data_IF_885355314902
#
_entry.id   IF_885355314902
#
_cell.length_a   1.000
_cell.length_b   1.000
_cell.length_c   1.000
_cell.angle_alpha   90.00
_cell.angle_beta   90.00
_cell.angle_gamma   90.00
#
_symmetry.space_group_name_H-M   'P 1'
#
loop_
_entity.id
_entity.type
_entity.pdbx_description
1 polymer ?
#
# COMPACT_ATOMS: atom_id res chain seq x y z
N UNK A 1 -17.09 12.14 3.49
CA UNK A 1 -17.37 11.17 4.17
C UNK A 1 -17.50 9.58 3.49
N UNK A 2 -16.29 8.45 3.20
CA UNK A 2 -16.82 7.66 2.75
C UNK A 2 -18.34 6.89 3.02
N UNK A 3 -18.66 7.25 3.78
CA UNK A 3 -20.23 6.91 4.24
C UNK A 3 -21.53 7.86 3.74
N UNK A 4 -20.74 8.52 2.59
CA UNK A 4 -21.72 9.48 2.10
C UNK A 4 -21.52 9.43 0.65
N UNK A 5 -20.42 8.39 0.31
CA UNK A 5 -19.92 7.94 -1.37
C UNK A 5 -21.62 7.83 -2.22
N UNK A 6 -22.49 7.45 -1.67
CA UNK A 6 -23.58 7.56 -2.85
C UNK A 6 -24.32 9.33 -3.06
N UNK A 7 -23.75 10.20 -2.35
CA UNK A 7 -24.48 11.74 -2.02
C UNK A 7 -22.96 11.83 -3.37
N UNK A 8 -21.62 11.77 -3.08
CA UNK A 8 -20.97 11.90 -4.60
C UNK A 8 -21.22 11.53 -5.63
N UNK A 9 -21.52 10.41 -5.72
CA UNK A 9 -21.77 9.36 -6.71
C UNK A 9 -23.04 10.09 -7.89
N UNK A 10 -24.00 10.95 -6.76
CA UNK A 10 -25.43 11.41 -7.37
C UNK A 10 -24.96 13.01 -7.85
N UNK A 11 -23.82 13.81 -7.17
CA UNK A 11 -23.43 14.85 -7.86
C UNK A 11 -22.71 14.62 -8.89
N UNK A 12 -21.51 13.85 -9.03
CA UNK A 12 -20.48 13.02 -10.40
C UNK A 12 -21.58 12.76 -11.23
N UNK A 13 -22.71 12.19 -11.38
CA UNK A 13 -23.53 11.47 -12.51
C UNK A 13 -24.07 13.16 -13.10
N UNK A 14 -24.27 14.28 -12.48
CA UNK A 14 -24.68 15.49 -12.58
C UNK A 14 -23.73 16.51 -13.53
N UNK A 15 -22.00 16.60 -12.73
CA UNK A 15 -21.17 17.16 -13.10
C UNK A 15 -20.39 16.53 -14.52
N UNK A 16 -20.29 14.87 -14.15
CA UNK A 16 -19.44 14.50 -15.25
C UNK A 16 -20.30 13.22 -15.17
N UNK A 17 -21.66 12.69 -16.32
CA UNK A 17 -22.00 11.38 -16.58
C UNK A 17 -21.35 10.49 -17.03
N UNK A 18 -20.14 10.91 -18.39
CA UNK A 18 -18.95 10.01 -18.65
C UNK A 18 -18.19 9.31 -17.54
N UNK A 19 -17.85 10.39 -16.72
CA UNK A 19 -17.35 9.70 -15.42
C UNK A 19 -18.14 8.79 -14.31
N UNK A 20 -18.91 9.23 -14.36
CA UNK A 20 -20.16 8.35 -13.28
C UNK A 20 -20.38 6.78 -14.22
N UNK A 21 -20.48 7.14 -15.39
CA UNK A 21 -20.59 5.74 -16.02
C UNK A 21 -19.37 5.32 -16.07
N UNK A 22 -18.16 5.50 -16.14
CA UNK A 22 -16.70 4.86 -16.13
C UNK A 22 -16.88 3.99 -14.57
N UNK A 23 -16.84 4.71 -13.09
CA UNK A 23 -17.55 4.52 -12.24
C UNK A 23 -18.09 3.29 -12.08
N UNK A 24 -19.53 3.71 -12.62
CA UNK A 24 -20.46 1.86 -12.89
C UNK A 24 -20.07 1.13 -13.56
N UNK A 25 -19.01 0.86 -14.51
CA UNK A 25 -18.31 0.38 -15.06
C UNK A 25 -17.51 -1.11 -14.28
N UNK A 26 -16.59 -0.12 -13.06
CA UNK A 26 -15.68 -0.55 -12.13
C UNK A 26 -16.50 -0.93 -11.03
N UNK A 27 -16.58 -0.17 -10.67
CA UNK A 27 -17.39 -0.13 -8.75
C UNK A 27 -19.10 -0.63 -9.11
N UNK A 28 -19.35 -1.36 -8.03
CA UNK A 28 -20.68 -1.38 -7.14
C UNK A 28 -20.61 -1.22 -6.06
N UNK A 29 -21.47 0.23 -5.33
CA UNK A 29 -21.66 1.05 -4.10
C UNK A 29 -22.95 -0.11 -3.37
N UNK A 30 -23.63 -0.48 -2.52
CA UNK A 30 -24.14 -0.82 -1.72
C UNK A 30 -24.47 -0.01 -0.66
N UNK A 31 -25.58 0.00 0.29
CA UNK A 31 -25.68 0.67 1.44
C UNK A 31 -26.69 0.02 2.32
N UNK A 32 -26.39 -0.86 3.40
CA UNK A 32 -27.35 -1.69 4.09
C UNK A 32 -27.13 -1.19 5.85
N UNK A 33 -28.40 -1.55 6.58
CA UNK A 33 -28.13 -1.04 8.46
C UNK A 33 -28.12 -2.48 8.56
N UNK A 34 -27.16 -2.58 9.78
CA UNK A 34 -27.33 -3.52 10.89
C UNK A 34 -27.91 -2.93 11.85
N UNK A 35 -29.02 -3.99 12.86
CA UNK A 35 -29.68 -3.19 13.86
C UNK A 35 -29.04 -4.36 14.91
N UNK A 36 -29.36 -3.77 16.50
CA UNK A 36 -29.01 -4.67 17.51
C UNK A 36 -29.78 -4.98 18.49
N UNK A 37 -30.11 -5.31 19.61
CA UNK A 37 -31.11 -5.61 20.49
C UNK A 37 -29.71 -5.27 22.03
N UNK A 38 -30.14 -4.35 23.01
CA UNK A 38 -28.95 -4.06 23.56
C UNK A 38 -29.79 -4.55 24.64
N UNK A 39 -28.88 -5.52 25.67
CA UNK A 39 -29.61 -6.23 27.40
C UNK A 39 -29.46 -5.11 27.88
N UNK A 40 -30.26 -4.96 28.48
CA UNK A 40 -30.35 -4.29 30.01
C UNK A 40 -29.02 -4.27 30.18
N UNK A 41 -28.43 -5.14 31.09
CA UNK A 41 -27.10 -4.97 31.66
C UNK A 41 -26.21 -4.23 30.99
N UNK A 42 -25.99 -4.11 29.80
CA UNK A 42 -25.04 -3.28 28.93
C UNK A 42 -25.76 -2.06 29.37
N UNK A 43 -26.66 -1.05 29.86
CA UNK A 43 -27.10 0.12 29.89
C UNK A 43 -25.83 0.80 30.91
N UNK A 44 -25.49 -0.13 32.21
CA UNK A 44 -24.45 0.10 32.75
C UNK A 44 -23.11 -0.13 32.60
N UNK A 45 -22.89 -0.15 31.27
CA UNK A 45 -21.52 -0.62 31.35
C UNK A 45 -20.84 0.27 29.96
N UNK A 46 -21.69 0.79 29.19
CA UNK A 46 -21.40 2.11 27.99
C UNK A 46 -22.15 2.85 28.38
N UNK A 47 -21.67 4.40 27.86
CA UNK A 47 -22.46 5.62 27.33
C UNK A 47 -23.89 5.45 26.56
N UNK A 48 -24.73 6.11 27.11
CA UNK A 48 -26.25 6.06 26.34
C UNK A 48 -25.96 6.78 24.87
N UNK A 49 -25.21 7.29 24.76
CA UNK A 49 -25.10 7.78 23.45
C UNK A 49 -24.45 6.95 22.70
N UNK A 50 -23.31 6.31 23.05
CA UNK A 50 -22.45 5.16 22.62
C UNK A 50 -23.37 3.88 22.14
N UNK A 51 -24.21 3.66 23.24
CA UNK A 51 -25.06 2.45 22.85
C UNK A 51 -26.31 2.95 22.12
N UNK A 52 -26.89 4.27 21.94
CA UNK A 52 -28.14 4.48 20.75
C UNK A 52 -27.10 4.85 19.65
N UNK A 53 -26.11 5.47 19.32
CA UNK A 53 -25.31 5.40 18.11
C UNK A 53 -24.75 3.57 17.69
N UNK A 54 -24.82 3.06 18.31
CA UNK A 54 -24.55 1.47 17.78
C UNK A 54 -25.72 0.81 17.78
N UNK A 55 -27.16 1.35 17.75
CA UNK A 55 -28.35 0.50 17.36
C UNK A 55 -28.42 0.39 15.89
N UNK A 56 -28.22 1.08 15.15
CA UNK A 56 -28.10 1.18 13.75
C UNK A 56 -26.47 1.73 13.21
N UNK A 57 -26.31 0.59 12.35
CA UNK A 57 -25.24 0.64 11.67
C UNK A 57 -25.13 0.43 10.50
N UNK A 58 -25.02 1.58 9.61
CA UNK A 58 -25.12 2.06 8.29
C UNK A 58 -23.90 1.41 8.10
N UNK A 59 -23.20 0.45 6.81
CA UNK A 59 -22.47 -0.16 6.07
C UNK A 59 -22.74 0.58 4.71
N UNK A 60 -21.96 0.44 4.59
CA UNK A 60 -21.20 1.00 2.68
C UNK A 60 -20.47 -0.86 2.33
N UNK A 61 -20.83 -0.84 1.36
CA UNK A 61 -20.13 -1.86 0.73
C UNK A 61 -19.74 -1.37 -0.69
N UNK A 62 -18.62 -1.56 -1.01
CA UNK A 62 -18.12 -1.25 -2.10
C UNK A 62 -17.40 -2.73 -3.03
N UNK A 63 -17.74 -2.78 -4.37
CA UNK A 63 -16.82 -4.16 -4.83
C UNK A 63 -16.70 -3.58 -5.79
N UNK A 64 -15.30 -3.69 -6.25
CA UNK A 64 -14.41 -3.46 -7.88
C UNK A 64 -14.85 -5.01 -8.56
N UNK A 65 -15.44 -4.86 -9.68
CA UNK A 65 -16.18 -5.79 -10.30
C UNK A 65 -14.97 -6.26 -11.43
N UNK A 66 -14.04 -6.29 -11.76
CA UNK A 66 -12.70 -5.99 -12.78
C UNK A 66 -11.46 -6.55 -11.62
N UNK A 67 -11.64 -6.71 -10.26
CA UNK A 67 -10.68 -6.95 -9.66
C UNK A 67 -10.54 -7.54 -8.49
N UNK A 68 -12.74 -7.95 -8.39
CA UNK A 68 -12.45 -8.65 -7.21
C UNK A 68 -12.34 -8.14 -5.72
N UNK A 69 -11.93 -7.24 -5.60
CA UNK A 69 -11.36 -6.31 -4.17
C UNK A 69 -12.81 -5.80 -3.94
N UNK A 70 -13.13 -6.00 -2.28
CA UNK A 70 -14.59 -5.41 -2.00
C UNK A 70 -13.91 -4.45 -0.70
N UNK A 71 -14.51 -3.51 -0.28
CA UNK A 71 -14.55 -3.27 1.08
C UNK A 71 -15.91 -3.00 1.93
N UNK A 72 -15.76 -3.12 3.11
CA UNK A 72 -16.92 -2.60 4.08
C UNK A 72 -16.43 -1.46 5.02
N UNK A 73 -17.35 -0.61 5.02
CA UNK A 73 -16.95 0.72 5.80
C UNK A 73 -18.59 0.75 6.37
N UNK A 74 -17.68 0.69 7.72
CA UNK A 74 -18.86 0.04 9.19
C UNK A 74 -18.75 2.16 9.59
N UNK A 75 -20.26 2.49 10.38
CA UNK A 75 -20.43 3.87 10.68
C UNK A 75 -19.64 3.93 11.97
N UNK A 76 -20.03 2.85 13.01
CA UNK A 76 -19.20 2.78 14.22
C UNK A 76 -17.91 2.56 14.59
N UNK A 77 -17.34 1.39 13.35
CA UNK A 77 -15.74 1.57 13.03
C UNK A 77 -15.33 2.66 12.58
N UNK A 78 -15.73 3.68 11.58
CA UNK A 78 -14.87 4.82 11.45
C UNK A 78 -15.44 6.09 12.80
N UNK A 79 -15.58 5.82 13.57
CA UNK A 79 -16.14 6.57 14.63
C UNK A 79 -15.51 6.04 16.23
N UNK A 80 -14.50 5.21 16.22
CA UNK A 80 -13.77 4.42 16.94
C UNK A 80 -12.59 5.65 17.35
N UNK A 81 -12.04 5.98 18.51
CA UNK A 81 -10.64 7.08 18.93
C UNK A 81 -9.99 6.21 18.30
N UNK A 82 -9.08 7.09 17.31
CA UNK A 82 -7.80 6.56 16.78
C UNK A 82 -6.84 6.62 18.03
N UNK A 83 -6.55 5.30 18.37
CA UNK A 83 -5.75 5.21 19.60
C UNK A 83 -4.34 5.68 18.95
N UNK A 84 -4.62 6.98 19.38
CA UNK A 84 -3.00 7.45 19.23
C UNK A 84 -2.09 6.54 20.69
N UNK A 85 -1.03 5.50 19.70
CA UNK A 85 -0.38 4.86 20.62
C UNK A 85 0.98 5.89 20.47
N UNK A 86 1.07 5.91 21.78
CA UNK A 86 2.61 6.36 22.15
C UNK A 86 3.75 5.07 21.44
N UNK A 87 4.55 5.71 20.68
CA UNK A 87 5.73 4.35 20.69
C UNK A 87 6.27 3.83 21.75
N UNK A 88 5.74 3.36 22.30
CA UNK A 88 6.09 2.34 23.18
C UNK A 88 7.66 2.24 23.55
N UNK A 89 8.42 2.47 24.16
CA UNK A 89 9.55 2.12 24.77
C UNK A 89 10.50 0.95 24.28
N UNK A 90 9.34 -0.29 24.55
CA UNK A 90 10.12 -1.43 23.62
C UNK A 90 10.17 -1.57 21.71
N UNK A 91 9.21 -1.18 21.33
CA UNK A 91 9.48 -0.13 19.95
C UNK A 91 10.78 0.43 19.71
N UNK A 92 11.21 1.23 20.51
CA UNK A 92 12.64 1.72 20.18
C UNK A 92 13.64 1.25 20.55
N UNK A 93 13.68 0.06 21.51
CA UNK A 93 14.87 -0.46 21.82
C UNK A 93 14.86 -1.76 20.69
N UNK A 94 13.82 -2.04 20.36
CA UNK A 94 14.11 -3.12 18.90
C UNK A 94 14.42 -2.67 17.75
N UNK A 95 14.47 -1.52 17.68
CA UNK A 95 14.48 -0.58 16.60
C UNK A 95 15.98 0.07 16.61
N UNK A 96 16.39 -0.50 18.10
CA UNK A 96 18.12 0.08 18.04
C UNK A 96 19.01 -1.41 17.80
N UNK A 97 18.59 -2.57 18.62
CA UNK A 97 18.55 -3.63 18.77
C UNK A 97 19.55 -4.38 17.44
N UNK A 98 20.68 -3.40 17.42
CA UNK A 98 22.06 -4.28 16.38
C UNK A 98 22.52 -5.83 16.73
N UNK A 99 21.88 -6.32 17.59
CA UNK A 99 22.83 -7.61 18.34
C UNK A 99 22.23 -8.76 17.88
N UNK A 100 23.37 -9.40 16.78
CA UNK A 100 23.05 -10.71 16.15
C UNK A 100 21.86 -10.42 15.00
N UNK A 101 21.98 -9.16 14.59
CA UNK A 101 21.67 -8.44 13.10
C UNK A 101 22.46 -9.14 12.21
N UNK A 102 22.26 -10.20 11.01
CA UNK A 102 22.93 -10.46 10.05
C UNK A 102 22.88 -9.14 9.22
N UNK A 103 22.59 -8.23 9.53
CA UNK A 103 22.21 -7.40 7.80
C UNK A 103 23.11 -6.50 8.61
N UNK A 104 23.48 -6.08 9.46
CA UNK A 104 24.37 -4.81 9.69
C UNK A 104 26.20 -5.71 9.52
N UNK A 105 26.19 -6.94 9.07
CA UNK A 105 27.39 -6.92 8.55
C UNK A 105 26.99 -7.81 7.83
N UNK A 106 26.55 -7.61 6.02
CA UNK A 106 25.79 -8.44 5.11
C UNK A 106 26.82 -9.19 4.47
N UNK A 107 28.27 -8.57 4.30
CA UNK A 107 29.15 -8.69 3.43
C UNK A 107 29.13 -10.29 3.92
N UNK A 108 29.43 -10.50 5.20
CA UNK A 108 30.03 -12.03 6.19
C UNK A 108 28.81 -13.19 6.66
N UNK A 109 28.03 -12.14 6.56
CA UNK A 109 26.33 -12.83 7.10
C UNK A 109 25.26 -13.09 6.44
N UNK A 110 25.68 -12.63 4.63
CA UNK A 110 24.80 -13.11 4.26
C UNK A 110 25.18 -13.81 2.58
N UNK A 111 24.73 -14.33 1.71
CA UNK A 111 25.31 -14.80 0.74
C UNK A 111 25.09 -13.84 -0.21
N UNK A 112 26.05 -13.56 -1.82
CA UNK A 112 25.99 -12.64 -2.60
C UNK A 112 25.34 -13.70 -3.95
N UNK A 113 24.67 -12.40 -4.92
CA UNK A 113 24.29 -13.08 -6.16
C UNK A 113 25.63 -13.94 -7.16
N UNK A 114 25.50 -14.91 -8.05
CA UNK A 114 26.24 -15.09 -9.11
C UNK A 114 27.39 -14.07 -9.74
N UNK A 115 26.47 -13.12 -9.50
CA UNK A 115 27.16 -11.87 -10.38
C UNK A 115 27.86 -10.71 -9.60
N UNK A 116 27.82 -11.41 -7.83
CA UNK A 116 28.24 -10.95 -6.84
C UNK A 116 27.49 -10.19 -6.22
N UNK A 117 27.53 -9.00 -5.67
CA UNK A 117 27.28 -7.88 -4.64
C UNK A 117 26.96 -6.33 -5.43
N UNK A 118 26.12 -5.73 -5.54
CA UNK A 118 25.50 -4.32 -6.05
C UNK A 118 25.83 -3.21 -4.60
N UNK A 119 26.83 -2.77 -4.99
CA UNK A 119 26.90 -1.45 -3.94
C UNK A 119 26.16 -0.23 -4.46
N UNK A 120 25.37 0.33 -3.37
CA UNK A 120 25.15 2.07 -3.52
C UNK A 120 25.65 2.21 -2.26
N UNK A 121 25.39 3.70 -2.28
CA UNK A 121 26.22 4.94 -1.59
C UNK A 121 25.56 4.37 -0.16
N UNK A 122 24.37 4.16 -0.08
CA UNK A 122 23.35 4.12 1.10
C UNK A 122 23.03 2.49 1.18
N UNK A 123 23.03 1.30 0.60
CA UNK A 123 22.79 0.18 0.41
C UNK A 123 23.90 -0.19 -0.11
N UNK A 124 23.42 -2.01 0.04
CA UNK A 124 24.59 -3.09 -0.39
C UNK A 124 23.38 -4.33 -0.57
N UNK A 125 23.82 -5.02 -2.05
CA UNK A 125 22.45 -6.44 -2.16
C UNK A 125 23.17 -7.44 -1.77
N UNK A 126 22.32 -8.62 -1.67
CA UNK A 126 22.96 -9.69 -0.69
C UNK A 126 21.68 -10.78 -1.86
N UNK A 127 21.89 -12.22 -2.39
CA UNK A 127 21.14 -13.33 -2.29
C UNK A 127 20.65 -13.91 -1.08
N UNK A 128 19.25 -13.51 -1.35
CA UNK A 128 18.52 -14.31 -0.05
C UNK A 128 18.46 -15.70 -0.33
N UNK A 129 18.92 -16.03 1.11
CA UNK A 129 19.37 -16.95 1.62
C UNK A 129 18.37 -18.37 1.76
N UNK A 130 16.79 -17.80 1.77
CA UNK A 130 15.76 -18.63 1.75
C UNK A 130 14.62 -17.64 0.68
N UNK A 131 15.31 -18.45 -0.86
CA UNK A 131 14.59 -17.64 -2.03
C UNK A 131 12.87 -17.70 -1.70
N UNK A 132 12.15 -16.43 -2.43
CA UNK A 132 11.09 -16.47 -2.66
C UNK A 132 10.80 -16.97 -4.29
N UNK A 133 11.97 -17.22 -4.96
CA UNK A 133 11.37 -17.30 -6.65
C UNK A 133 13.48 -17.52 -6.69
N UNK A 134 13.31 -18.08 -7.91
CA UNK A 134 14.41 -18.59 -8.29
C UNK A 134 15.49 -17.25 -8.55
N UNK A 135 15.10 -15.87 -8.66
CA UNK A 135 15.47 -14.76 -8.72
C UNK A 135 14.43 -14.05 -7.51
N UNK A 136 15.77 -14.02 -6.29
CA UNK A 136 15.36 -13.72 -5.24
C UNK A 136 16.76 -13.02 -4.34
N UNK A 137 16.60 -11.71 -3.86
CA UNK A 137 17.57 -10.76 -4.24
C UNK A 137 17.33 -9.79 -2.25
N UNK A 138 18.38 -9.46 -2.17
CA UNK A 138 17.93 -8.07 -0.52
C UNK A 138 18.57 -7.32 -1.23
N UNK A 139 18.03 -5.96 -0.94
CA UNK A 139 18.86 -4.63 -0.90
C UNK A 139 18.66 -4.06 0.95
N UNK A 140 19.77 -4.25 1.16
CA UNK A 140 19.95 -4.30 2.78
C UNK A 140 20.77 -2.53 2.79
N UNK A 141 19.79 -1.83 3.55
CA UNK A 141 20.01 -0.24 3.85
C UNK A 141 21.06 -0.55 5.04
N UNK A 142 22.31 0.91 4.98
CA UNK A 142 23.22 0.71 5.55
C UNK A 142 23.09 1.12 7.43
N UNK A 143 21.86 2.02 7.14
CA UNK A 143 21.29 2.36 8.30
C UNK A 143 20.58 0.94 8.96
N UNK A 144 20.60 0.59 10.26
CA UNK A 144 19.80 -0.26 10.71
C UNK A 144 18.48 0.33 10.59
N UNK A 145 17.80 1.18 11.45
CA UNK A 145 16.39 1.32 11.93
C UNK A 145 15.89 1.92 10.67
N UNK A 146 15.11 0.54 9.91
CA UNK A 146 13.87 0.88 8.49
C UNK A 146 13.09 1.95 8.40
N UNK A 147 13.13 2.81 9.57
CA UNK A 147 12.08 4.32 9.75
C UNK A 147 12.71 5.47 9.70
N UNK A 148 14.09 5.23 9.71
CA UNK A 148 14.95 6.57 9.46
C UNK A 148 15.38 6.76 7.88
N UNK A 149 15.18 7.21 7.27
CA UNK A 149 15.70 7.65 5.80
C UNK A 149 15.24 8.55 5.46
N UNK A 150 16.26 9.52 4.65
CA UNK A 150 16.10 10.78 4.01
C UNK A 150 15.93 10.32 2.31
N UNK A 151 15.50 11.36 1.38
CA UNK A 151 15.46 11.29 0.10
C UNK A 151 16.46 10.78 -0.75
N UNK A 152 17.86 11.30 -0.03
CA UNK A 152 19.23 10.58 -0.87
C UNK A 152 19.28 9.17 -0.61
N UNK A 153 19.09 8.54 0.05
CA UNK A 153 19.36 7.06 0.61
C UNK A 153 17.52 5.89 0.55
N UNK A 154 16.60 6.63 0.04
CA UNK A 154 15.67 6.41 -0.53
C UNK A 154 15.67 6.81 -1.98
N UNK A 155 16.24 7.17 -2.53
CA UNK A 155 17.27 7.38 -3.95
C UNK A 155 17.91 5.93 -4.18
N UNK A 156 19.11 6.23 -3.36
CA UNK A 156 19.98 5.05 -3.84
C UNK A 156 19.19 3.67 -3.59
N UNK A 157 18.62 3.08 -3.01
CA UNK A 157 17.82 1.91 -2.78
C UNK A 157 17.31 1.77 -3.90
N UNK A 158 16.37 2.46 -4.58
CA UNK A 158 15.77 2.43 -6.10
C UNK A 158 16.13 2.59 -7.34
N UNK A 159 17.84 3.16 -6.95
CA UNK A 159 18.77 2.94 -8.42
C UNK A 159 19.43 1.30 -7.97
N UNK A 160 19.91 1.54 -7.26
CA UNK A 160 20.63 0.51 -6.78
C UNK A 160 20.07 -1.17 -6.83
N UNK A 161 18.63 -1.01 -6.81
CA UNK A 161 17.73 -2.11 -6.79
C UNK A 161 17.86 -2.19 -8.89
N UNK A 162 17.72 -1.39 -8.99
CA UNK A 162 17.46 -1.24 -10.79
C UNK A 162 19.08 -1.61 -11.16
N UNK A 163 19.96 -1.36 -10.55
CA UNK A 163 21.18 -2.13 -11.31
C UNK A 163 21.01 -3.47 -11.25
N UNK A 164 20.31 -4.12 -9.86
CA UNK A 164 20.50 -5.56 -9.67
C UNK A 164 19.27 -6.27 -10.45
N UNK A 165 18.27 -5.44 -10.59
CA UNK A 165 17.51 -5.95 -12.23
C UNK A 165 18.06 -6.27 -13.52
N UNK A 166 19.02 -5.16 -13.52
CA UNK A 166 19.47 -5.33 -14.99
C UNK A 166 20.61 -6.43 -15.04
N UNK A 167 21.44 -6.84 -13.89
CA UNK A 167 22.62 -8.04 -13.74
C UNK A 167 21.81 -9.22 -13.85
N UNK A 168 20.58 -9.45 -13.08
CA UNK A 168 19.72 -10.42 -12.83
C UNK A 168 19.03 -10.71 -13.92
N UNK A 169 18.33 -9.86 -14.76
CA UNK A 169 17.59 -9.72 -16.20
C UNK A 169 18.71 -10.80 -17.43
N UNK A 170 20.47 -10.30 -17.22
CA UNK A 170 21.51 -10.46 -17.90
C UNK A 170 21.35 -11.96 -17.95
N UNK A 171 21.41 -12.81 -16.42
CA UNK A 171 22.14 -13.87 -16.36
C UNK A 171 20.74 -14.86 -16.24
N UNK A 172 19.48 -14.33 -16.10
CA UNK A 172 18.35 -15.24 -16.23
C UNK A 172 17.65 -15.24 -17.10
N UNK A 173 17.39 -14.39 -18.36
CA UNK A 173 16.69 -14.15 -19.11
C UNK A 173 14.80 -13.69 -18.42
N UNK A 174 15.34 -13.45 -17.18
CA UNK A 174 13.50 -13.35 -16.34
C UNK A 174 13.43 -11.62 -16.68
N UNK A 175 12.09 -11.21 -16.74
CA UNK A 175 12.04 -9.83 -16.99
C UNK A 175 10.67 -9.42 -16.46
N UNK A 176 10.03 -9.90 -15.23
CA UNK A 176 9.31 -9.49 -14.32
C UNK A 176 9.46 -8.72 -12.98
N UNK A 177 10.38 -8.00 -12.86
CA UNK A 177 10.53 -7.62 -11.72
C UNK A 177 9.41 -7.17 -10.90
N UNK A 178 9.72 -7.10 -9.22
CA UNK A 178 9.09 -7.11 -8.62
C UNK A 178 9.83 -6.25 -6.80
N UNK A 179 9.66 -5.28 -6.30
CA UNK A 179 10.26 -5.03 -5.12
C UNK A 179 9.05 -4.94 -4.31
N UNK A 180 9.36 -5.67 -2.91
CA UNK A 180 8.81 -5.44 -1.73
C UNK A 180 9.65 -5.28 -0.30
N UNK A 181 8.71 -3.89 -0.05
CA UNK A 181 9.19 -3.77 1.53
C UNK A 181 8.21 -4.23 2.50
N UNK A 182 8.74 -5.16 3.27
CA UNK A 182 7.92 -5.38 4.80
C UNK A 182 8.47 -4.64 5.69
N UNK A 183 8.15 -3.66 6.20
CA UNK A 183 9.03 -3.05 7.43
C UNK A 183 8.07 -3.13 8.56
N UNK A 184 9.23 -3.78 9.80
CA UNK A 184 8.77 -4.54 10.56
C UNK A 184 7.67 -5.59 10.79
N UNK A 185 8.44 -6.61 12.02
CA UNK A 185 7.62 -7.47 12.05
C UNK A 185 6.26 -8.01 11.56
N UNK A 186 5.28 -6.97 11.88
CA UNK A 186 3.81 -7.10 11.64
C UNK A 186 3.47 -6.75 9.84
N UNK A 187 4.06 -6.04 9.34
CA UNK A 187 3.84 -6.28 8.06
C UNK A 187 5.18 -7.04 7.43
N UNK A 188 5.47 -8.65 8.14
CA UNK A 188 5.85 -9.90 7.64
C UNK A 188 7.30 -9.81 7.45
N UNK A 189 8.08 -8.73 8.47
CA UNK A 189 9.90 -8.75 8.32
C UNK A 189 10.40 -9.55 9.03
N UNK A 190 11.42 -10.96 8.87
CA UNK A 190 11.90 -11.38 9.46
C UNK A 190 12.80 -10.93 10.44
N UNK A 191 13.88 -9.88 9.91
CA UNK A 191 14.38 -8.89 10.60
C UNK A 191 14.14 -7.31 10.50
N UNK A 192 14.31 -6.75 12.10
CA UNK A 192 14.15 -5.43 12.13
C UNK A 192 14.92 -4.43 11.10
N UNK A 193 16.40 -4.59 10.62
CA UNK A 193 16.86 -4.21 10.01
C UNK A 193 16.48 -3.33 8.63
N UNK A 194 16.30 -2.57 8.17
CA UNK A 194 16.00 -2.08 6.88
C UNK A 194 16.62 -2.54 5.49
N UNK A 195 15.56 -3.28 4.93
CA UNK A 195 16.33 -4.10 3.98
C UNK A 195 14.28 -4.02 2.75
N UNK A 196 15.10 -4.05 1.24
CA UNK A 196 13.70 -4.53 0.14
C UNK A 196 14.26 -6.40 0.35
N UNK A 197 12.89 -7.00 -0.21
CA UNK A 197 13.69 -7.77 -1.29
C UNK A 197 13.22 -7.51 -2.93
N UNK A 198 14.06 -8.11 -3.21
CA UNK A 198 14.10 -7.71 -4.82
C UNK A 198 13.71 -8.88 -5.53
N UNK A 199 12.80 -9.08 -6.58
CA UNK A 199 12.18 -10.53 -7.02
C UNK A 199 11.78 -10.13 -8.11
N UNK A 200 12.82 -10.97 -9.17
CA UNK A 200 12.60 -10.99 -10.27
C UNK A 200 12.12 -12.21 -11.12
N UNK A 201 10.92 -12.64 -12.02
CA UNK A 201 10.04 -13.72 -12.10
C UNK A 201 10.13 -13.65 -13.51
N UNK A 202 10.63 -15.00 -13.82
CA UNK A 202 9.96 -15.70 -15.54
C UNK A 202 8.59 -15.26 -15.95
N UNK A 203 7.64 -14.80 -15.53
CA UNK A 203 6.56 -14.26 -15.44
C UNK A 203 5.75 -13.50 -14.58
N UNK A 204 5.10 -12.79 -14.56
CA UNK A 204 4.39 -11.58 -13.74
C UNK A 204 4.11 -12.52 -12.61
N UNK A 205 3.78 -11.55 -11.26
CA UNK A 205 3.60 -12.43 -10.19
C UNK A 205 2.49 -12.11 -10.07
N UNK A 206 1.30 -13.24 -9.09
CA UNK A 206 -0.19 -13.72 -9.60
C UNK A 206 -0.65 -12.19 -9.46
N UNK A 207 -0.65 -11.65 -8.61
CA UNK A 207 -1.44 -9.77 -8.63
C UNK A 207 -1.15 -8.98 -9.37
N UNK A 208 0.25 -9.15 -9.60
CA UNK A 208 0.79 -8.23 -10.96
C UNK A 208 0.55 -8.87 -12.55
N UNK A 209 0.09 -10.17 -12.49
CA UNK A 209 -0.67 -10.39 -13.50
C UNK A 209 -2.19 -10.71 -13.57
N UNK A 210 -2.70 -10.28 -12.58
CA UNK A 210 -4.42 -10.27 -12.70
C UNK A 210 -4.63 -8.90 -12.93
N UNK A 211 -3.82 -7.61 -12.58
CA UNK A 211 -4.32 -6.78 -13.20
C UNK A 211 -3.51 -6.16 -14.39
N UNK A 212 -2.79 -6.97 -15.19
CA UNK A 212 -2.34 -7.15 -16.83
C UNK A 212 -3.37 -7.79 -17.56
N UNK A 213 -3.99 -8.55 -17.23
CA UNK A 213 -5.00 -9.25 -17.88
C UNK A 213 -6.13 -8.18 -17.66
N UNK A 214 -6.15 -7.75 -16.60
CA UNK A 214 -7.52 -6.87 -16.37
C UNK A 214 -7.70 -5.78 -17.21
N UNK A 215 -6.04 -4.92 -17.56
CA UNK A 215 -6.15 -4.03 -18.35
C UNK A 215 -6.39 -4.40 -19.40
N UNK A 216 -6.17 -5.53 -20.05
CA UNK A 216 -6.17 -5.69 -21.57
C UNK A 216 -7.58 -6.42 -21.88
N UNK A 217 -8.27 -6.89 -21.26
CA UNK A 217 -9.61 -7.01 -21.49
C UNK A 217 -10.52 -5.84 -21.20
N UNK A 218 -10.04 -5.15 -20.03
CA UNK A 218 -11.04 -3.57 -19.97
C UNK A 218 -10.01 -2.60 -21.24
N UNK A 219 -9.08 -2.58 -21.70
CA UNK A 219 -8.94 -1.68 -22.99
C UNK A 219 -9.42 -2.51 -24.27
N UNK A 220 -9.42 -3.35 -24.56
CA UNK A 220 -10.52 -4.61 -25.64
C UNK A 220 -11.70 -4.33 -25.42
N UNK A 221 -12.55 -3.96 -24.28
CA UNK A 221 -14.08 -3.46 -24.11
C UNK A 221 -14.29 -1.96 -24.51
N UNK A 222 -13.46 -1.23 -23.41
CA UNK A 222 -13.76 0.39 -23.33
C UNK A 222 -12.87 1.08 -24.20
N UNK A 223 -11.84 0.29 -24.90
CA UNK A 223 -10.85 1.13 -25.58
C UNK A 223 -10.16 2.16 -24.69
N UNK A 224 -10.45 2.10 -23.25
CA UNK A 224 -9.51 3.18 -22.57
C UNK A 224 -8.82 2.51 -21.32
N UNK A 225 -7.85 2.98 -21.09
CA UNK A 225 -6.97 1.97 -19.67
C UNK A 225 -7.49 1.93 -18.13
N UNK A 226 -7.25 0.39 -17.96
CA UNK A 226 -8.27 0.68 -16.78
C UNK A 226 -7.44 1.22 -15.21
N UNK A 227 -6.17 1.35 -15.28
CA UNK A 227 -5.74 1.76 -14.57
C UNK A 227 -5.97 3.76 -14.52
N UNK A 228 -5.82 4.16 -15.52
CA UNK A 228 -6.44 5.67 -15.63
C UNK A 228 -8.00 5.82 -15.26
N UNK A 229 -8.67 5.15 -16.06
CA UNK A 229 -9.79 5.06 -15.35
C UNK A 229 -10.12 5.11 -13.68
N UNK A 230 -9.59 3.99 -13.06
CA UNK A 230 -9.60 4.10 -12.31
C UNK A 230 -9.41 5.34 -11.31
N UNK A 231 -7.93 5.79 -11.84
CA UNK A 231 -7.30 7.10 -11.01
C UNK A 231 -8.50 8.47 -11.10
N UNK A 232 -8.62 8.64 -12.15
CA UNK A 232 -9.58 9.48 -12.68
C UNK A 232 -11.12 9.53 -12.14
N UNK A 233 -11.54 8.40 -11.57
CA UNK A 233 -12.93 7.84 -10.62
C UNK A 233 -12.27 8.54 -9.77
N UNK A 234 -10.97 8.57 -8.93
CA UNK A 234 -10.38 8.46 -7.50
C UNK A 234 -10.63 10.46 -7.26
N UNK A 235 -9.57 10.66 -8.40
CA UNK A 235 -9.43 11.76 -8.19
C UNK A 235 -10.96 12.51 -8.61
N UNK A 236 -12.10 13.09 -9.33
CA UNK A 236 -13.28 13.17 -9.21
C UNK A 236 -13.91 12.51 -8.30
N UNK A 237 -13.83 11.33 -7.47
CA UNK A 237 -14.60 11.61 -6.09
C UNK A 237 -13.75 12.30 -4.94
N UNK A 238 -12.87 13.05 -5.33
CA UNK A 238 -12.08 13.60 -4.18
C UNK A 238 -11.03 12.89 -3.43
N UNK A 239 -10.57 11.82 -3.65
CA UNK A 239 -10.16 10.57 -3.26
C UNK A 239 -8.47 10.53 -4.41
N UNK A 240 -8.51 11.09 -5.39
CA UNK A 240 -7.15 11.55 -6.01
C UNK A 240 -6.40 12.72 -6.14
N UNK A 241 -5.04 12.98 -6.69
CA UNK A 241 -4.40 14.30 -6.81
C UNK A 241 -3.22 13.80 -8.24
N UNK A 242 -3.18 14.46 -9.19
CA UNK A 242 -2.00 14.36 -10.00
C UNK A 242 -1.22 14.89 -9.57
N UNK A 243 0.01 14.39 -9.30
CA UNK A 243 1.03 15.27 -9.04
C UNK A 243 2.37 15.15 -10.23
N UNK A 244 2.94 16.28 -10.94
CA UNK A 244 3.51 15.93 -12.05
C UNK A 244 3.61 14.61 -13.31
N UNK A 245 2.38 14.59 -13.38
CA UNK A 245 1.86 13.57 -14.38
C UNK A 245 2.24 11.85 -13.40
N UNK A 246 2.15 11.82 -12.13
CA UNK A 246 1.78 10.60 -11.53
C UNK A 246 0.44 10.71 -10.71
N UNK A 247 -0.36 9.71 -11.01
CA UNK A 247 -1.66 9.52 -10.02
C UNK A 247 -1.24 8.87 -8.61
N UNK A 248 -1.94 9.72 -7.57
CA UNK A 248 -1.97 9.59 -6.54
C UNK A 248 -3.27 8.99 -5.89
N UNK A 249 -3.65 7.75 -5.44
CA UNK A 249 -5.34 8.09 -4.68
C UNK A 249 -5.17 6.84 -3.16
N UNK A 250 -5.98 7.25 -2.94
CA UNK A 250 -6.72 6.28 -1.91
C UNK A 250 -7.86 5.48 -2.26
N UNK A 251 -8.05 4.29 -2.60
CA UNK A 251 -8.33 3.18 -3.01
C UNK A 251 -9.98 3.23 -1.97
N UNK A 252 -11.12 3.07 -2.69
CA UNK A 252 -12.57 3.24 -2.24
C UNK A 252 -12.31 1.43 -1.98
N UNK A 253 -11.73 0.63 -2.54
CA UNK A 253 -11.48 -1.31 -2.53
C UNK A 253 -10.25 -1.33 -1.68
N UNK A 254 -9.88 -0.34 -0.58
CA UNK A 254 -8.84 -0.84 0.34
C UNK A 254 -8.67 -2.23 0.88
N UNK A 255 -7.37 -3.05 0.79
CA UNK A 255 -6.89 -3.85 1.64
C UNK A 255 -7.05 -3.92 2.81
N UNK A 256 -6.71 -2.77 3.27
CA UNK A 256 -6.45 -1.89 5.14
C UNK A 256 -6.29 -0.79 5.22
N UNK A 257 -6.27 -0.08 6.18
CA UNK A 257 -6.62 1.08 6.37
C UNK A 257 -5.66 1.98 5.59
N UNK A 258 -5.71 3.36 5.57
CA UNK A 258 -4.42 4.03 5.18
C UNK A 258 -4.07 3.85 3.54
N UNK A 259 -4.41 2.43 2.82
CA UNK A 259 -3.58 2.35 1.65
C UNK A 259 -3.78 3.41 1.27
N UNK A 260 -2.65 3.48 0.18
CA UNK A 260 -2.23 4.81 -0.57
C UNK A 260 -1.28 4.14 -1.85
N UNK A 261 -2.08 4.33 -3.24
CA UNK A 261 -1.84 4.02 -4.40
C UNK A 261 -0.86 4.94 -5.51
N UNK A 262 0.40 4.95 -6.25
CA UNK A 262 0.80 5.48 -7.25
C UNK A 262 0.78 4.77 -8.70
N UNK A 263 0.49 5.74 -9.20
CA UNK A 263 0.42 5.13 -10.52
C UNK A 263 1.57 6.32 -11.50
N UNK A 264 2.60 5.57 -12.02
CA UNK A 264 3.47 6.44 -12.94
C UNK A 264 3.78 5.60 -14.15
N UNK A 265 4.63 6.29 -15.28
CA UNK A 265 5.14 5.91 -16.37
C UNK A 265 6.92 6.11 -16.86
N UNK A 266 7.38 6.67 -16.02
CA UNK A 266 8.82 6.91 -16.10
C UNK A 266 9.81 6.05 -15.27
N UNK A 267 10.80 5.78 -15.60
CA UNK A 267 11.92 4.60 -15.14
C UNK A 267 11.81 5.56 -13.23
N UNK A 268 11.23 4.63 -12.74
CA UNK A 268 11.49 4.56 -10.97
C UNK A 268 12.91 4.82 -10.42
N UNK A 269 13.99 4.65 -10.97
CA UNK A 269 15.23 4.84 -10.80
C UNK A 269 15.73 5.96 -11.21
N UNK A 270 15.36 6.48 -12.18
CA UNK A 270 15.94 7.68 -12.85
C UNK A 270 14.82 8.99 -12.68
N UNK A 271 13.58 8.74 -12.36
CA UNK A 271 12.80 9.92 -12.09
C UNK A 271 12.73 10.66 -10.53
N UNK A 272 13.47 10.79 -10.39
CA UNK A 272 13.76 12.32 -9.10
C UNK A 272 12.13 12.55 -8.18
N UNK A 273 11.46 12.97 -9.08
CA UNK A 273 9.99 13.27 -8.80
C UNK A 273 9.59 12.26 -8.56
N UNK A 274 9.47 11.14 -8.67
CA UNK A 274 8.74 9.80 -8.23
C UNK A 274 9.11 9.72 -7.26
N UNK A 275 10.15 9.49 -6.97
CA UNK A 275 11.22 9.67 -5.70
C UNK A 275 11.32 10.36 -4.53
N UNK A 276 10.66 11.90 -5.06
CA UNK A 276 10.57 12.29 -4.05
C UNK A 276 9.13 12.66 -3.41
N UNK A 277 8.33 12.29 -4.36
CA UNK A 277 6.79 12.14 -4.14
C UNK A 277 6.46 10.68 -2.91
N UNK A 278 7.06 9.72 -3.62
CA UNK A 278 7.40 8.59 -2.68
C UNK A 278 8.17 8.71 -1.32
N UNK A 279 8.89 9.23 -0.90
CA UNK A 279 9.53 9.70 -0.39
C UNK A 279 8.54 10.45 0.80
N UNK A 280 7.83 11.84 0.34
CA UNK A 280 7.03 12.16 1.01
C UNK A 280 5.49 11.40 1.58
N UNK A 281 5.60 10.84 0.89
CA UNK A 281 4.25 9.82 1.17
C UNK A 281 4.69 8.83 2.22
N UNK A 282 5.91 8.39 2.03
CA UNK A 282 6.24 7.54 3.56
C UNK A 282 6.79 8.49 4.98
N UNK A 283 7.10 9.64 4.63
CA UNK A 283 7.14 10.41 5.89
C UNK A 283 6.27 10.67 6.49
N UNK A 284 5.18 11.40 5.61
CA UNK A 284 3.48 11.50 5.96
C UNK A 284 3.00 10.25 6.78
N UNK A 285 3.08 9.09 5.84
CA UNK A 285 2.52 8.12 6.94
C UNK A 285 3.45 7.84 7.86
N UNK A 286 5.03 7.60 8.22
CA UNK A 286 5.66 7.40 9.25
C UNK A 286 5.50 8.35 10.37
N UNK A 287 5.67 9.99 10.11
CA UNK A 287 5.74 11.23 10.79
C UNK A 287 4.58 12.15 11.25
N UNK A 288 3.38 11.45 10.12
CA UNK A 288 2.33 12.52 11.11
C UNK A 288 0.90 11.56 10.90
N UNK A 289 1.49 10.31 10.72
CA UNK A 289 -0.04 9.22 10.86
C UNK A 289 1.00 7.92 11.58
N UNK A 290 2.11 8.62 12.38
CA UNK A 290 2.67 7.27 13.23
C UNK A 290 2.66 6.07 12.47
N UNK A 291 2.21 5.51 11.16
CA UNK A 291 2.66 4.15 11.15
C UNK A 291 4.30 3.44 11.17
N UNK A 292 4.12 2.93 12.06
CA UNK A 292 5.49 2.21 12.27
C UNK A 292 5.47 1.02 11.56
N UNK A 293 4.77 0.26 10.88
CA UNK A 293 4.98 -1.12 10.52
C UNK A 293 4.18 -0.97 8.91
N UNK A 294 4.57 -1.28 7.73
CA UNK A 294 3.72 -1.36 6.28
C UNK A 294 4.30 -2.44 5.42
N UNK A 295 3.38 -2.36 4.34
CA UNK A 295 4.12 -2.86 3.30
C UNK A 295 4.27 -1.93 2.25
N UNK A 296 4.87 -2.19 1.32
CA UNK A 296 5.49 -1.32 -0.07
C UNK A 296 5.85 -2.51 -0.94
N UNK A 297 4.47 -2.45 -1.83
CA UNK A 297 4.86 -2.93 -3.07
C UNK A 297 5.22 -2.19 -4.54
N UNK A 298 6.31 -2.40 -5.40
CA UNK A 298 6.99 -1.65 -6.49
C UNK A 298 6.64 -2.83 -7.30
N UNK A 299 5.50 -2.12 -8.29
CA UNK A 299 6.07 -2.77 -10.01
C UNK A 299 6.43 -2.00 -10.65
N UNK A 300 7.55 -1.96 -11.39
CA UNK A 300 8.14 -1.07 -12.17
C UNK A 300 7.46 -1.00 -13.85
N UNK A 301 7.27 -0.19 -14.78
CA UNK A 301 7.13 -0.19 -16.34
C UNK A 301 8.07 -1.08 -16.53
N UNK A 302 7.30 -2.02 -17.34
CA UNK A 302 7.35 -3.26 -18.12
C UNK A 302 6.84 -3.27 -19.68
N UNK A 303 7.33 -2.84 -20.64
CA UNK A 303 6.61 -2.70 -22.11
C UNK A 303 6.17 -3.92 -22.33
N UNK A 304 6.47 -5.45 -21.46
CA UNK A 304 5.75 -6.60 -22.16
C UNK A 304 4.12 -6.73 -21.33
N UNK A 305 3.60 -5.19 -20.46
CA UNK A 305 2.40 -5.83 -19.92
C UNK A 305 2.07 -4.23 -20.14
N UNK A 306 0.61 -4.36 -20.34
CA UNK A 306 -0.44 -3.15 -20.72
C UNK A 306 -0.93 -2.50 -19.28
N UNK A 307 -0.27 -2.50 -18.11
CA UNK A 307 -0.29 -2.03 -16.72
C UNK A 307 0.75 -0.83 -16.66
N UNK A 308 0.68 0.14 -15.78
CA UNK A 308 1.58 1.39 -15.49
C UNK A 308 2.73 0.75 -14.95
N UNK A 309 3.72 1.63 -13.91
CA UNK A 309 4.20 1.78 -12.88
C UNK A 309 3.39 1.55 -11.52
N UNK A 310 3.49 0.60 -10.96
CA UNK A 310 2.57 0.84 -9.40
C UNK A 310 3.02 0.37 -8.37
N UNK A 311 3.48 1.52 -7.49
CA UNK A 311 3.54 1.64 -6.13
C UNK A 311 2.06 1.16 -5.26
N UNK A 312 2.05 0.28 -4.07
CA UNK A 312 1.23 0.05 -2.96
C UNK A 312 1.35 0.18 -1.74
N UNK A 313 1.18 0.92 -0.87
CA UNK A 313 1.33 1.31 0.19
C UNK A 313 0.36 0.64 1.23
N UNK A 314 0.65 -0.21 2.38
CA UNK A 314 -0.51 -0.64 3.54
C UNK A 314 0.17 -0.48 4.89
N UNK A 315 -0.69 0.13 5.61
CA UNK A 315 -0.49 0.10 6.87
C UNK A 315 -1.20 -0.90 7.23
N UNK A 316 -0.18 -1.70 8.08
CA UNK A 316 -0.23 -2.83 9.09
C UNK A 316 -0.48 -2.46 10.26
N UNK A 317 -0.74 -1.51 10.63
CA UNK A 317 -0.89 -1.10 12.26
C UNK A 317 0.31 -1.22 12.97
N UNK A 318 -0.22 -0.70 14.19
CA UNK A 318 0.86 -1.13 15.58
C UNK A 318 1.16 -2.25 15.75
N UNK A 319 2.56 -2.30 16.06
CA UNK A 319 3.50 -3.76 16.24
C UNK A 319 2.86 -4.22 17.81
N UNK A 320 2.62 -3.55 18.59
CA UNK A 320 2.23 -3.61 20.21
C UNK A 320 0.78 -4.39 19.79
N UNK A 321 0.34 -4.26 18.35
CA UNK A 321 -1.08 -4.84 18.59
C UNK A 321 -1.26 -6.66 18.90
N UNK A 322 -2.04 -6.33 19.83
CA UNK A 322 -2.69 -8.23 20.76
C UNK A 322 -3.54 -9.10 19.10
N UNK A 323 -4.09 -7.85 18.37
CA UNK A 323 -4.65 -9.02 16.87
C UNK A 323 -3.87 -8.92 16.11
N UNK A 324 -3.80 -10.05 15.37
CA UNK A 324 -3.63 -10.39 14.01
C UNK A 324 -4.42 -8.89 12.48
N UNK A 325 -3.16 -8.54 12.32
CA UNK A 325 -4.24 -7.89 11.00
C UNK A 325 -4.28 -8.36 9.88
N UNK A 326 -4.59 -9.63 9.59
CA UNK A 326 -5.03 -10.76 8.50
C UNK A 326 -5.88 -11.54 9.42
N UNK A 327 -7.30 -11.24 9.03
CA UNK A 327 -8.57 -12.34 9.29
C UNK A 327 -9.28 -12.64 8.22
N UNK A 328 -10.20 -13.26 9.26
CA UNK A 328 -11.20 -14.58 7.79
C UNK A 328 -11.60 -13.45 6.59
N UNK A 329 -12.12 -12.37 6.78
CA UNK A 329 -12.55 -11.63 5.95
C UNK A 329 -11.13 -11.37 5.17
N UNK A 330 -9.99 -10.83 5.20
CA UNK A 330 -9.33 -10.58 4.51
C UNK A 330 -8.29 -11.71 3.52
N UNK A 331 -8.76 -12.94 4.01
CA UNK A 331 -8.35 -13.99 3.73
C UNK A 331 -9.16 -14.82 2.83
N UNK A 332 -10.79 -14.65 3.03
CA UNK A 332 -11.95 -15.32 2.24
C UNK A 332 -12.85 -13.84 1.75
N UNK A 333 -13.33 -12.91 2.08
CA UNK A 333 -14.15 -11.90 2.25
C UNK A 333 -13.96 -10.77 1.69
N UNK A 334 -14.49 -9.59 2.13
CA UNK A 334 -14.22 -8.40 1.72
C UNK A 334 -13.29 -7.26 2.91
N UNK A 335 -12.25 -6.49 2.52
CA UNK A 335 -11.65 -5.98 3.73
C UNK A 335 -12.71 -5.19 4.87
N UNK A 336 -12.44 -5.58 5.80
CA UNK A 336 -13.40 -3.98 6.54
C UNK A 336 -12.56 -2.68 7.68
N UNK A 337 -12.81 -1.92 6.67
CA UNK A 337 -11.87 -0.68 6.84
C UNK A 337 -12.71 -0.18 8.32
N UNK A 338 -12.00 0.36 9.08
CA UNK A 338 -11.73 1.46 10.42
C UNK A 338 -11.36 3.13 10.01
N UNK A 339 -11.13 3.31 8.63
CA UNK A 339 -10.56 4.67 9.04
C UNK A 339 -11.22 5.03 7.21
N UNK A 340 -11.58 6.22 7.47
CA UNK A 340 -12.21 7.57 5.78
C UNK A 340 -11.00 7.37 4.97
N UNK A 341 -10.70 7.12 4.10
CA UNK A 341 -10.33 7.62 2.86
C UNK A 341 -9.75 8.97 2.64
N UNK A 342 -11.44 9.48 2.40
CA UNK A 342 -11.49 11.20 2.49
C UNK A 342 -10.53 11.84 2.85
N UNK A 343 -10.43 11.42 4.52
CA UNK A 343 -9.15 12.32 5.89
C UNK A 343 -8.04 12.02 5.10
N UNK A 344 -7.53 10.66 4.74
CA UNK A 344 -6.28 10.54 4.32
C UNK A 344 -5.88 11.15 3.30
N UNK A 345 -6.89 11.71 2.50
CA UNK A 345 -6.31 12.36 1.27
C UNK A 345 -6.50 14.03 1.45
N UNK A 346 -7.20 14.17 2.43
CA UNK A 346 -7.19 16.09 2.86
C UNK A 346 -5.87 15.97 3.13
N UNK A 347 -5.43 15.49 4.07
CA UNK A 347 -3.68 15.58 5.14
C UNK A 347 -2.92 15.57 3.97
N UNK A 348 -2.92 14.33 3.28
CA UNK A 348 -1.62 13.90 2.19
C UNK A 348 -2.03 14.92 1.12
N UNK A 349 -2.56 16.17 0.35
CA UNK A 349 -2.82 17.36 -0.33
C UNK A 349 -1.98 18.49 0.39
N UNK A 350 -2.24 18.71 2.08
CA UNK A 350 -1.73 19.32 2.18
C UNK A 350 -0.01 19.12 2.29
N UNK A 351 0.59 17.83 2.67
CA UNK A 351 1.55 17.58 2.84
C UNK A 351 2.34 17.54 1.13
N UNK A 352 1.92 17.34 0.25
CA UNK A 352 2.46 17.55 -1.30
C UNK A 352 2.48 18.79 -1.31
N UNK A 353 1.60 19.34 -1.60
CA UNK A 353 1.65 21.12 -1.39
C UNK A 353 2.55 22.36 -0.92
N UNK A 354 2.99 21.33 0.29
CA UNK A 354 3.81 22.45 1.13
C UNK A 354 5.10 22.09 0.58
#
# INVERSE_FOLDING_TARGET
MITSIQEYLEALKHEDTQLHRTFKVIYEVTSSEGSLKIPEEMLNLFDASFLESARGQRVISIYNKWTGEGALFNSMRLRKPVHHHTRDDYHLEMLMDTSGCDFCSPETRTPEDVFGRIRGEHSITASNIAKYDAWSGLLIFKNHNPLQFNLNELSDYLKTSSKWFKEAEAVSGFNYPLIIWNCLPRAGASQVHGHMQLLLGQRPYARIGLLDRVAGIYRAKYGSSYHEDVFRVHEALGLGIEYCDKGVYASITPVKEREINLIFRSDYSDDLTLQRLLFKILRYLIDVKDVCSFNLMLHPVNGAMEIPGIIRIVDRGPISSMSSDIGGMELFGSSVIGEDPYRLMDELRCVLDA
#
